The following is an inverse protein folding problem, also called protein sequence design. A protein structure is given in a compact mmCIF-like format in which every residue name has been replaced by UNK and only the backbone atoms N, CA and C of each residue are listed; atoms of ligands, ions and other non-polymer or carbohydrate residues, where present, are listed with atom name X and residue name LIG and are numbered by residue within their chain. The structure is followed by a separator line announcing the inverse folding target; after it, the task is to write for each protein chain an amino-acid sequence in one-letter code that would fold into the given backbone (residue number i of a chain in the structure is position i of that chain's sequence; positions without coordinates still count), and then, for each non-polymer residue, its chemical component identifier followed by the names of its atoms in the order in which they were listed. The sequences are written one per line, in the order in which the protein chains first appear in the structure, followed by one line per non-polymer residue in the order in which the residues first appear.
data_IF_265233373395
#
_entry.id   IF_265233373395
#
_cell.length_a   1.000
_cell.length_b   1.000
_cell.length_c   1.000
_cell.angle_alpha   90.00
_cell.angle_beta   90.00
_cell.angle_gamma   90.00
#
_symmetry.space_group_name_H-M   'P 1'
#
loop_
_entity.id
_entity.type
_entity.pdbx_description
1 polymer ?
#
# COMPACT_ATOMS: atom_id res chain seq x y z
N UNK A 1 -7.69 -21.07 -7.16
CA UNK A 1 -7.32 -19.71 -7.46
C UNK A 1 -6.59 -19.41 -7.42
N UNK A 2 -5.92 -18.71 -7.91
CA UNK A 2 -4.53 -18.36 -7.53
C UNK A 2 -4.22 -16.86 -7.12
N UNK A 3 -3.37 -17.23 -5.89
CA UNK A 3 -3.02 -15.92 -4.82
C UNK A 3 -2.08 -15.10 -5.29
N UNK A 4 -2.40 -13.48 -5.78
CA UNK A 4 -1.59 -12.59 -6.79
C UNK A 4 -1.13 -11.88 -5.37
N UNK A 5 -0.25 -10.78 -6.01
CA UNK A 5 0.39 -10.27 -5.13
C UNK A 5 0.77 -8.57 -5.51
N UNK A 6 0.05 -7.86 -4.50
CA UNK A 6 0.08 -6.64 -4.87
C UNK A 6 1.01 -5.56 -4.12
N UNK A 7 1.39 -4.69 -5.14
CA UNK A 7 2.47 -3.44 -4.59
C UNK A 7 1.65 -2.17 -4.66
N UNK A 8 1.37 -1.87 -3.36
CA UNK A 8 0.69 -0.33 -3.34
C UNK A 8 1.52 0.35 -3.28
N UNK A 9 1.45 1.52 -3.60
CA UNK A 9 2.09 2.77 -4.17
C UNK A 9 1.86 4.14 -3.29
N UNK A 10 1.98 4.74 -3.28
CA UNK A 10 1.55 6.17 -2.56
C UNK A 10 0.47 7.15 -2.89
N UNK A 11 0.13 7.08 -3.71
CA UNK A 11 -1.29 7.36 -3.97
C UNK A 11 -2.46 6.91 -3.73
N UNK A 12 -1.93 5.16 -3.22
CA UNK A 12 -2.84 4.40 -3.24
C UNK A 12 -3.44 4.26 -1.69
N UNK A 13 -2.01 4.87 -1.05
CA UNK A 13 -2.47 5.18 0.54
C UNK A 13 -2.98 6.21 0.83
N UNK A 14 -2.32 7.51 0.10
CA UNK A 14 -3.08 8.53 0.00
C UNK A 14 -4.53 9.03 -0.30
N UNK A 15 -5.03 8.45 -0.69
CA UNK A 15 -6.57 7.95 -1.58
C UNK A 15 -7.35 7.47 -0.61
N UNK A 16 -6.33 6.26 0.03
CA UNK A 16 -6.86 5.12 1.16
C UNK A 16 -6.28 4.60 1.88
N UNK A 17 -6.07 5.50 3.24
CA UNK A 17 -5.26 4.80 4.62
C UNK A 17 -5.32 3.26 4.95
N UNK A 18 -6.44 3.19 4.34
CA UNK A 18 -6.73 1.80 4.93
C UNK A 18 -6.28 0.88 4.01
N UNK A 19 -6.30 1.04 2.56
CA UNK A 19 -6.02 0.21 1.57
C UNK A 19 -5.36 -1.08 1.67
N UNK A 20 -4.48 -1.27 2.44
CA UNK A 20 -3.63 -2.76 2.91
C UNK A 20 -4.96 -3.63 3.52
N UNK A 21 -5.88 -3.73 3.97
CA UNK A 21 -6.85 -4.37 4.45
C UNK A 21 -7.35 -4.92 3.50
N UNK A 22 -7.76 -4.48 1.91
CA UNK A 22 -8.66 -4.33 0.76
C UNK A 22 -8.22 -5.86 0.08
N UNK A 23 -7.12 -6.73 0.67
CA UNK A 23 -7.15 -7.50 -0.46
C UNK A 23 -7.23 -8.91 -0.22
N UNK A 24 -8.15 -9.56 0.53
CA UNK A 24 -8.65 -10.56 1.08
C UNK A 24 -7.36 -11.77 1.35
N UNK A 25 -7.53 -12.86 0.84
CA UNK A 25 -6.59 -13.67 0.64
C UNK A 25 -5.00 -13.47 -0.05
N UNK A 26 -4.64 -12.64 -0.73
CA UNK A 26 -3.48 -11.93 -1.22
C UNK A 26 -2.93 -11.20 -0.89
N UNK A 27 -1.10 -11.64 -1.56
CA UNK A 27 -0.38 -10.86 -0.33
C UNK A 27 -0.08 -9.46 -0.65
N UNK A 28 -0.05 -8.58 0.04
CA UNK A 28 0.46 -7.15 0.04
C UNK A 28 1.99 -6.68 0.15
N UNK A 29 2.05 -6.17 -0.90
CA UNK A 29 3.60 -5.28 0.01
C UNK A 29 3.49 -4.02 0.20
N UNK A 30 3.83 -3.41 0.73
CA UNK A 30 4.16 -2.09 0.90
C UNK A 30 5.75 -1.69 1.03
N UNK A 31 6.22 -0.87 -0.17
CA UNK A 31 7.59 -0.84 -0.61
C UNK A 31 7.90 0.28 1.02
N UNK A 32 9.37 0.31 1.04
CA UNK A 32 9.64 1.20 2.03
C UNK A 32 9.83 2.57 1.32
N UNK A 33 10.41 2.83 0.41
CA UNK A 33 9.66 3.98 -0.10
C UNK A 33 8.52 4.91 -0.05
N UNK A 34 7.74 4.33 -0.05
CA UNK A 34 6.22 4.63 0.17
C UNK A 34 5.85 5.13 1.70
N UNK A 35 6.72 4.30 2.86
CA UNK A 35 6.97 5.28 3.83
C UNK A 35 7.51 6.37 3.91
N UNK A 36 8.50 6.19 3.21
CA UNK A 36 9.87 7.78 3.16
C UNK A 36 8.59 9.00 2.48
N UNK A 37 8.02 8.35 1.43
CA UNK A 37 7.30 9.39 0.99
C UNK A 37 6.24 9.92 1.69
N UNK A 38 5.44 9.25 2.09
CA UNK A 38 4.30 9.39 3.11
C UNK A 38 5.08 10.27 4.12
N UNK A 39 6.07 9.83 4.86
CA UNK A 39 7.22 10.86 5.67
C UNK A 39 6.77 12.20 5.47
N UNK A 40 7.41 12.29 3.86
CA UNK A 40 7.64 13.14 3.12
C UNK A 40 6.23 14.37 3.22
N UNK A 41 5.29 13.57 2.95
CA UNK A 41 3.93 14.63 2.85
C UNK A 41 3.09 14.70 4.29
N UNK A 42 3.71 14.71 5.30
CA UNK A 42 2.96 14.72 6.61
C UNK A 42 2.89 15.94 6.83
N UNK A 43 3.98 17.27 6.01
CA UNK A 43 3.30 18.85 6.40
C UNK A 43 3.46 19.75 5.17
#
# INVERSE_FOLDING_TARGET
MTTRTYVLDTSVLLSDPWAVTRFAEHHVILPLVVISELEGKRH
#
